data_IF_039515536396
#
_entry.id   IF_039515536396
#
_cell.length_a   1.000
_cell.length_b   1.000
_cell.length_c   1.000
_cell.angle_alpha   90.00
_cell.angle_beta   90.00
_cell.angle_gamma   90.00
#
_symmetry.space_group_name_H-M   'P 1'
#
loop_
_entity.id
_entity.type
_entity.pdbx_description
1 polymer ?
#
# COMPACT_ATOMS: atom_id res chain seq x y z
N UNK A 1 -11.71 -36.58 30.60
CA UNK A 1 -10.51 -35.40 30.74
C UNK A 1 -9.92 -35.72 29.51
N UNK A 2 -9.29 -34.97 29.57
CA UNK A 2 -8.12 -34.68 28.21
C UNK A 2 -8.02 -35.55 26.51
N UNK A 3 -8.53 -34.43 26.19
CA UNK A 3 -8.26 -33.26 25.02
C UNK A 3 -6.49 -34.00 24.47
N UNK A 4 -6.73 -33.76 23.09
CA UNK A 4 -5.77 -33.33 22.32
C UNK A 4 -6.61 -32.73 20.73
N UNK A 5 -6.44 -31.79 20.76
CA UNK A 5 -7.22 -30.99 19.24
C UNK A 5 -5.67 -30.68 18.74
N UNK A 6 -5.68 -31.41 17.58
CA UNK A 6 -4.57 -30.98 16.87
C UNK A 6 -4.76 -29.78 15.98
N UNK A 7 -4.68 -28.63 16.22
CA UNK A 7 -4.59 -27.14 15.09
C UNK A 7 -3.18 -27.47 14.19
N UNK A 8 -4.36 -27.78 12.96
CA UNK A 8 -3.29 -27.92 11.50
C UNK A 8 -2.38 -26.68 11.74
N UNK A 9 -1.31 -26.73 11.76
CA UNK A 9 0.18 -26.37 11.60
C UNK A 9 0.28 -25.98 9.73
N UNK A 10 -0.44 -25.42 9.70
CA UNK A 10 -0.34 -25.21 7.80
C UNK A 10 0.37 -24.59 7.55
N UNK A 11 1.81 -25.04 7.29
CA UNK A 11 3.62 -24.61 7.03
C UNK A 11 3.17 -23.68 5.64
N UNK A 12 3.44 -22.35 5.74
CA UNK A 12 3.54 -21.62 4.60
C UNK A 12 5.38 -21.73 4.02
N UNK A 13 5.26 -22.40 3.43
CA UNK A 13 6.75 -22.90 2.90
C UNK A 13 8.14 -22.18 2.90
N UNK A 14 7.97 -21.14 2.73
CA UNK A 14 9.05 -20.20 1.77
C UNK A 14 9.22 -18.68 2.67
N UNK A 15 8.51 -18.29 3.79
CA UNK A 15 9.19 -17.29 4.20
C UNK A 15 10.30 -17.73 5.40
N UNK A 16 11.45 -17.12 4.92
CA UNK A 16 12.63 -17.67 5.41
C UNK A 16 12.88 -16.15 6.87
N UNK A 17 11.96 -15.07 6.41
CA UNK A 17 12.20 -13.84 6.79
C UNK A 17 11.38 -13.65 8.33
N UNK A 18 10.68 -15.16 9.04
CA UNK A 18 9.84 -15.09 9.83
C UNK A 18 10.69 -15.82 10.97
N UNK A 19 11.83 -16.58 11.11
CA UNK A 19 12.41 -16.67 12.33
C UNK A 19 12.72 -16.00 13.52
N UNK A 20 11.96 -16.24 14.42
CA UNK A 20 12.66 -15.37 15.58
C UNK A 20 11.81 -14.33 16.03
N UNK A 21 10.33 -13.94 15.35
CA UNK A 21 10.12 -12.68 15.57
C UNK A 21 8.37 -13.01 16.02
N UNK A 22 7.92 -12.42 16.72
CA UNK A 22 6.36 -12.82 17.79
C UNK A 22 5.49 -12.49 16.60
N UNK A 23 4.44 -13.13 16.47
CA UNK A 23 3.42 -12.75 15.11
C UNK A 23 2.50 -11.40 15.27
N UNK A 24 2.46 -10.82 14.13
CA UNK A 24 1.27 -9.66 14.27
C UNK A 24 0.25 -10.20 15.53
N UNK A 25 -0.62 -8.70 15.90
CA UNK A 25 -1.68 -9.35 16.71
C UNK A 25 -2.30 -9.84 15.94
N UNK A 26 -3.24 -10.57 16.61
CA UNK A 26 -4.72 -11.45 16.17
C UNK A 26 -5.81 -10.65 15.59
N UNK A 27 -6.07 -9.99 16.29
CA UNK A 27 -7.05 -8.46 16.11
C UNK A 27 -6.69 -7.48 14.83
N UNK A 28 -5.12 -7.71 14.54
CA UNK A 28 -4.26 -6.94 13.75
C UNK A 28 -3.56 -5.36 14.75
N UNK A 29 -2.85 -4.77 13.70
CA UNK A 29 -2.36 -3.47 14.70
C UNK A 29 -3.35 -2.64 15.16
N UNK A 30 -3.47 -2.05 16.16
CA UNK A 30 -4.54 -0.93 16.35
C UNK A 30 -3.44 0.43 16.41
N UNK A 31 -4.31 1.60 16.17
CA UNK A 31 -3.95 3.03 16.07
C UNK A 31 -2.97 3.39 16.85
N UNK A 32 -2.79 2.54 17.98
CA UNK A 32 -1.61 3.42 19.18
C UNK A 32 -0.37 2.33 18.65
N UNK A 33 -0.14 1.17 18.45
CA UNK A 33 0.67 0.37 17.95
C UNK A 33 1.32 1.25 16.79
N UNK A 34 0.06 1.69 15.68
CA UNK A 34 0.65 2.21 14.26
C UNK A 34 1.29 3.32 14.75
N UNK A 35 0.66 4.04 15.60
CA UNK A 35 1.51 5.51 15.69
C UNK A 35 2.95 5.68 16.62
N UNK A 36 2.44 4.46 17.52
CA UNK A 36 3.97 4.21 18.31
C UNK A 36 5.00 3.99 17.27
N UNK A 37 4.89 3.14 16.15
CA UNK A 37 5.96 2.52 15.42
C UNK A 37 6.35 3.62 14.30
N UNK A 38 5.27 4.65 14.07
CA UNK A 38 5.98 5.98 13.16
C UNK A 38 6.63 6.76 14.26
N UNK A 39 5.90 7.41 15.60
CA UNK A 39 6.84 8.03 16.30
C UNK A 39 8.23 7.55 16.84
N UNK A 40 8.15 6.30 17.22
CA UNK A 40 9.61 5.63 17.26
C UNK A 40 10.29 5.30 15.87
N UNK A 41 10.20 5.77 15.05
CA UNK A 41 10.91 5.16 13.47
C UNK A 41 11.27 3.28 13.61
N UNK A 42 9.87 2.43 14.55
CA UNK A 42 10.12 1.23 14.57
C UNK A 42 9.29 0.52 13.91
N UNK A 43 9.73 1.00 12.26
CA UNK A 43 7.89 1.00 11.13
C UNK A 43 8.75 -0.99 11.01
N UNK A 44 9.66 -1.42 10.80
CA UNK A 44 10.27 -2.90 11.19
C UNK A 44 9.68 -3.82 11.76
N UNK A 45 8.73 -3.26 13.29
CA UNK A 45 7.59 -4.15 14.01
C UNK A 45 5.98 -4.31 13.05
N UNK A 46 6.16 -3.29 11.85
CA UNK A 46 4.76 -3.77 11.22
C UNK A 46 5.33 -4.37 10.51
N UNK A 47 3.99 -5.58 10.42
CA UNK A 47 4.69 -7.07 9.30
C UNK A 47 3.06 -7.28 8.62
N UNK A 48 2.91 -8.11 7.56
CA UNK A 48 2.00 -8.47 6.92
C UNK A 48 2.35 -10.28 8.28
N UNK A 49 0.81 -10.88 8.38
CA UNK A 49 0.98 -12.37 8.55
C UNK A 49 1.49 -13.30 7.75
N UNK A 50 2.05 -14.26 8.23
CA UNK A 50 3.05 -15.16 7.39
C UNK A 50 2.12 -15.95 6.33
N UNK A 51 0.53 -15.62 6.02
CA UNK A 51 -0.03 -15.91 4.94
C UNK A 51 0.08 -14.84 4.25
N UNK A 52 -0.34 -13.38 4.21
CA UNK A 52 -0.64 -12.72 3.67
C UNK A 52 1.34 -12.02 3.01
N UNK A 53 1.90 -12.25 3.65
CA UNK A 53 3.30 -12.35 3.20
C UNK A 53 3.59 -13.14 1.96
N UNK A 54 3.18 -14.70 2.22
CA UNK A 54 3.18 -15.52 1.47
C UNK A 54 2.22 -15.52 0.22
N UNK A 55 1.16 -15.11 0.21
CA UNK A 55 0.05 -14.46 -0.89
C UNK A 55 0.79 -13.03 -1.77
N UNK A 56 1.52 -12.30 -1.07
CA UNK A 56 2.41 -11.30 -1.34
C UNK A 56 3.59 -11.56 -2.35
N UNK A 57 4.41 -12.72 -1.97
CA UNK A 57 5.68 -12.93 -2.80
C UNK A 57 4.86 -14.32 -4.06
N UNK A 58 3.48 -14.95 -3.64
CA UNK A 58 2.87 -15.77 -5.14
C UNK A 58 2.56 -14.86 -6.15
N UNK A 59 2.13 -13.71 -5.67
CA UNK A 59 2.03 -12.41 -6.66
C UNK A 59 2.98 -11.91 -7.17
N UNK A 60 4.30 -11.32 -6.92
CA UNK A 60 5.10 -10.92 -6.94
C UNK A 60 6.03 -11.84 -8.29
N UNK A 61 6.04 -13.32 -7.96
CA UNK A 61 6.03 -14.58 -8.72
C UNK A 61 5.57 -14.37 -10.14
N UNK A 62 4.17 -13.64 -10.12
CA UNK A 62 3.12 -14.30 -11.46
C UNK A 62 3.27 -12.81 -12.21
N UNK A 63 4.45 -11.50 -12.00
CA UNK A 63 4.65 -10.56 -12.66
C UNK A 63 6.03 -10.83 -13.84
N UNK A 64 5.20 -10.46 -15.16
CA UNK A 64 6.00 -11.02 -16.18
C UNK A 64 7.54 -10.26 -16.43
N UNK A 65 8.35 -10.47 -16.06
CA UNK A 65 9.57 -9.91 -15.85
C UNK A 65 10.62 -9.41 -17.53
N UNK A 66 9.50 -10.37 -18.66
CA UNK A 66 10.39 -10.21 -19.40
C UNK A 66 9.22 -8.79 -20.36
N UNK A 67 8.11 -8.40 -19.98
CA UNK A 67 7.23 -7.32 -20.24
C UNK A 67 7.92 -6.17 -19.49
N UNK A 68 7.73 -6.22 -17.53
CA UNK A 68 8.11 -5.27 -16.72
C UNK A 68 9.29 -5.52 -16.45
N UNK A 69 10.08 -4.47 -16.53
CA UNK A 69 11.50 -4.49 -16.04
C UNK A 69 12.02 -4.70 -14.20
N UNK A 70 10.75 -4.16 -13.98
CA UNK A 70 10.46 -4.14 -12.70
C UNK A 70 9.06 -4.10 -11.30
N UNK A 71 8.97 -4.34 -10.76
CA UNK A 71 7.28 -4.42 -9.79
C UNK A 71 6.72 -3.19 -9.95
N UNK A 72 7.78 -2.10 -9.91
CA UNK A 72 7.18 -0.81 -9.94
C UNK A 72 6.76 -0.33 -11.32
N UNK A 73 7.46 -0.73 -12.64
CA UNK A 73 6.91 -0.64 -13.98
C UNK A 73 5.19 -1.53 -14.05
N UNK A 74 5.30 -2.06 -13.28
CA UNK A 74 4.04 -3.29 -12.98
C UNK A 74 3.27 -2.80 -12.53
N UNK A 75 3.02 -2.23 -11.60
CA UNK A 75 2.50 -1.32 -10.73
C UNK A 75 1.79 0.23 -11.35
N UNK A 76 2.87 0.66 -12.36
CA UNK A 76 2.56 2.07 -12.64
C UNK A 76 1.54 1.97 -14.12
N UNK A 77 1.99 0.36 -14.76
CA UNK A 77 1.29 0.66 -16.07
C UNK A 77 0.35 -0.29 -15.79
N UNK A 78 0.20 -1.85 -15.18
CA UNK A 78 -0.78 -2.56 -15.09
C UNK A 78 -1.96 -2.34 -14.19
N UNK A 79 -1.44 -2.39 -12.55
CA UNK A 79 -2.20 -1.95 -11.58
C UNK A 79 -3.08 -0.06 -11.62
N UNK A 80 -2.30 0.62 -11.75
CA UNK A 80 -2.37 2.34 -11.38
C UNK A 80 -3.00 2.42 -13.04
N UNK A 81 -2.66 2.05 -14.35
CA UNK A 81 -3.24 2.50 -15.34
C UNK A 81 -2.94 4.10 -15.53
N UNK A 82 -1.65 4.63 -15.36
CA UNK A 82 -1.59 6.31 -15.26
C UNK A 82 -1.86 6.62 -16.68
N UNK A 83 -2.65 7.84 -17.04
CA UNK A 83 -2.71 7.87 -18.60
C UNK A 83 -1.33 8.25 -19.21
N UNK A 84 -1.48 8.37 -20.63
CA UNK A 84 -0.18 9.13 -21.33
C UNK A 84 1.30 8.44 -20.68
N UNK A 85 0.64 6.95 -20.19
CA UNK A 85 2.59 6.16 -20.11
C UNK A 85 2.03 5.28 -20.93
N UNK A 86 2.64 4.93 -21.66
CA UNK A 86 2.11 4.05 -22.76
C UNK A 86 2.61 2.44 -22.11
N UNK A 87 1.97 1.14 -22.15
CA UNK A 87 2.45 0.59 -21.41
C UNK A 87 2.82 -0.51 -22.11
N UNK A 88 4.48 -1.13 -21.81
CA UNK A 88 5.35 -1.74 -22.41
C UNK A 88 4.46 -3.26 -23.02
N UNK A 89 3.47 -3.36 -22.48
CA UNK A 89 2.59 -4.47 -23.23
C UNK A 89 1.81 -4.56 -24.42
N UNK A 90 1.47 -3.05 -24.40
CA UNK A 90 0.66 -3.02 -25.52
C UNK A 90 1.93 -2.27 -26.62
N UNK A 91 2.86 -1.56 -26.54
CA UNK A 91 3.81 -1.43 -27.53
C UNK A 91 4.24 -2.61 -28.42
N UNK A 92 4.07 -1.82 -29.96
CA UNK A 92 5.03 -3.12 -30.90
C UNK A 92 6.31 -2.94 -31.49
N UNK A 93 6.63 -1.98 -30.62
CA UNK A 93 8.14 -1.81 -30.68
C UNK A 93 8.48 -1.72 -29.20
N UNK A 94 9.25 -2.53 -28.17
CA UNK A 94 9.64 -2.79 -26.44
C UNK A 94 10.67 -1.41 -27.13
N UNK A 95 10.93 -0.29 -26.90
CA UNK A 95 11.86 0.57 -26.61
C UNK A 95 12.07 1.14 -25.76
N UNK A 96 12.95 0.43 -24.75
CA UNK A 96 13.10 0.57 -23.64
C UNK A 96 14.46 1.35 -23.08
N UNK A 97 14.79 2.19 -24.31
CA UNK A 97 15.40 3.49 -24.27
C UNK A 97 15.54 4.66 -22.97
N UNK A 98 14.00 4.97 -22.72
CA UNK A 98 13.84 5.61 -21.34
C UNK A 98 13.74 4.43 -19.84
N UNK A 99 13.88 4.56 -19.22
CA UNK A 99 13.38 4.17 -17.63
C UNK A 99 12.38 4.82 -17.14
N UNK A 100 11.47 4.21 -16.36
CA UNK A 100 10.48 4.34 -15.88
C UNK A 100 10.71 6.41 -14.97
N UNK A 101 11.76 6.14 -14.58
CA UNK A 101 12.16 7.77 -13.30
C UNK A 101 12.26 8.30 -14.89
N UNK A 102 12.43 8.27 -16.10
CA UNK A 102 12.38 9.16 -17.25
C UNK A 102 10.77 9.48 -17.68
N UNK A 103 10.69 8.53 -17.66
CA UNK A 103 8.64 8.68 -18.13
C UNK A 103 8.08 9.60 -17.23
N UNK A 104 8.43 9.10 -15.94
CA UNK A 104 7.76 10.04 -14.89
C UNK A 104 8.11 11.35 -14.81
N UNK A 105 9.08 11.99 -15.35
CA UNK A 105 9.43 13.40 -15.45
C UNK A 105 8.75 13.83 -16.27
N UNK A 106 8.79 12.80 -17.97
CA UNK A 106 8.06 13.49 -18.84
C UNK A 106 6.72 13.85 -18.68
N UNK A 107 5.82 13.17 -17.80
CA UNK A 107 4.24 13.34 -17.52
C UNK A 107 4.11 14.60 -16.51
N UNK A 108 2.72 14.68 -16.16
CA UNK A 108 2.15 16.02 -15.44
C UNK A 108 2.12 15.11 -13.82
N UNK A 109 2.96 15.37 -12.57
CA UNK A 109 2.60 15.04 -11.79
C UNK A 109 1.14 14.07 -11.14
N UNK A 110 1.33 13.21 -10.82
CA UNK A 110 0.13 11.72 -10.47
C UNK A 110 0.29 11.87 -8.99
N UNK A 111 -0.40 11.81 -8.14
CA UNK A 111 -0.86 10.89 -7.33
C UNK A 111 -2.17 10.18 -7.38
N UNK A 112 -2.08 8.75 -6.79
CA UNK A 112 -3.13 7.61 -6.80
C UNK A 112 -3.11 7.32 -5.61
N UNK A 113 -4.03 7.11 -5.12
CA UNK A 113 -4.60 6.55 -3.64
C UNK A 113 -5.30 5.05 -4.17
N UNK A 114 -5.09 3.87 -3.61
CA UNK A 114 -5.70 2.26 -3.36
C UNK A 114 -5.80 1.50 -2.12
N UNK A 115 -6.68 1.13 -1.70
CA UNK A 115 -6.23 0.22 -1.00
C UNK A 115 -5.40 -0.58 -1.12
N UNK A 116 -5.19 -1.05 -0.23
CA UNK A 116 -3.42 -1.95 0.01
C UNK A 116 -3.61 -3.72 -0.18
N UNK A 117 -3.77 -3.97 -1.72
CA UNK A 117 -4.16 -5.78 -1.86
C UNK A 117 -3.50 -6.61 -0.65
N UNK A 118 -2.09 -6.24 -0.32
CA UNK A 118 -1.59 -7.06 0.79
C UNK A 118 -1.11 -6.51 1.63
N UNK A 119 -2.08 -5.98 2.88
CA UNK A 119 -2.19 -4.79 3.53
C UNK A 119 -1.73 -5.85 5.25
N UNK A 120 -0.84 -4.92 5.92
CA UNK A 120 -0.89 -5.52 7.85
C UNK A 120 -2.33 -5.95 8.33
N UNK A 121 -1.84 -6.54 8.99
CA UNK A 121 -2.85 -6.79 9.77
C UNK A 121 -3.14 -5.75 10.38
N UNK A 122 -4.55 -4.71 10.24
CA UNK A 122 -5.02 -3.80 10.92
C UNK A 122 -6.33 -4.14 11.88
N UNK A 123 -6.99 -3.72 13.15
CA UNK A 123 -7.65 -3.28 13.32
C UNK A 123 -9.02 -3.26 12.49
N UNK A 124 -10.08 -3.66 12.92
CA UNK A 124 -11.29 -3.46 11.94
C UNK A 124 -11.98 -2.12 11.66
N UNK A 125 -11.59 -1.43 12.18
CA UNK A 125 -11.85 0.43 12.14
C UNK A 125 -11.18 0.80 11.33
N UNK A 126 -9.78 0.40 10.86
CA UNK A 126 -8.83 0.93 10.11
C UNK A 126 -8.61 0.17 8.58
N UNK A 127 -8.78 1.24 7.82
CA UNK A 127 -8.83 0.95 6.42
C UNK A 127 -6.99 1.54 6.12
N UNK A 128 -6.25 0.29 5.59
CA UNK A 128 -4.80 0.80 4.81
C UNK A 128 -5.16 0.82 3.37
N UNK A 129 -4.73 1.75 2.64
CA UNK A 129 -4.18 2.51 1.61
C UNK A 129 -2.54 2.61 1.38
N UNK A 130 -2.49 2.73 -0.45
CA UNK A 130 -1.48 3.41 -0.43
C UNK A 130 -1.56 3.82 -1.16
N UNK A 131 -0.77 5.34 -1.46
CA UNK A 131 -0.81 6.62 -1.63
C UNK A 131 0.68 6.40 -3.17
N UNK A 132 0.50 6.33 -4.14
CA UNK A 132 1.26 6.24 -5.27
C UNK A 132 1.36 7.48 -5.89
N UNK A 133 2.83 8.21 -6.25
CA UNK A 133 3.26 9.11 -6.67
C UNK A 133 4.59 8.91 -8.19
N UNK A 134 4.09 9.35 -9.22
CA UNK A 134 5.48 9.90 -10.15
C UNK A 134 6.29 10.88 -9.94
N UNK A 135 6.47 11.59 -8.86
CA UNK A 135 7.57 12.08 -7.94
C UNK A 135 7.66 11.91 -6.85
N UNK A 136 9.25 12.27 -6.24
CA UNK A 136 9.61 11.87 -4.96
C UNK A 136 9.03 12.48 -3.90
N UNK A 137 8.29 11.70 -3.32
CA UNK A 137 7.40 12.32 -1.91
C UNK A 137 8.88 12.70 -0.75
N UNK A 138 9.75 12.50 -0.62
CA UNK A 138 10.86 12.94 0.36
C UNK A 138 10.85 14.62 0.59
N UNK A 139 10.59 15.39 -1.19
CA UNK A 139 10.86 16.62 -1.18
C UNK A 139 9.63 17.45 -0.41
N UNK A 140 10.18 18.46 0.31
CA UNK A 140 9.12 19.11 0.80
C UNK A 140 7.95 20.13 0.24
N UNK A 141 7.92 20.52 -0.96
CA UNK A 141 7.00 20.66 -2.16
C UNK A 141 5.79 19.79 -2.22
N UNK A 142 6.28 18.13 -2.51
CA UNK A 142 5.75 17.11 -2.44
C UNK A 142 4.94 16.80 -1.43
N UNK A 143 5.74 16.84 -0.11
CA UNK A 143 4.97 16.57 0.79
C UNK A 143 3.91 17.71 1.47
N UNK A 144 3.53 18.94 1.01
CA UNK A 144 2.44 19.31 0.88
C UNK A 144 1.37 19.26 0.09
N UNK A 145 1.87 19.22 -1.20
CA UNK A 145 0.98 18.55 -2.11
C UNK A 145 -0.03 17.43 -1.48
N UNK A 146 0.93 16.69 -1.04
CA UNK A 146 0.52 14.90 -0.66
C UNK A 146 -0.42 15.23 0.51
N UNK A 147 -0.33 16.11 1.42
CA UNK A 147 -1.16 16.64 2.47
C UNK A 147 -2.80 17.17 2.00
N UNK A 148 -2.42 18.03 1.46
CA UNK A 148 -3.42 18.47 0.30
C UNK A 148 -4.73 17.50 -0.44
N UNK A 149 -4.01 16.46 -1.24
CA UNK A 149 -4.36 15.70 -1.64
C UNK A 149 -5.19 14.80 -0.74
N UNK A 150 -4.28 13.92 0.51
CA UNK A 150 -5.20 13.32 1.61
C UNK A 150 -6.15 14.12 1.86
N UNK A 151 -5.78 15.44 2.14
CA UNK A 151 -7.33 15.84 2.86
C UNK A 151 -8.53 15.99 1.90
N UNK A 152 -8.61 16.19 0.66
CA UNK A 152 -9.12 16.50 -0.28
C UNK A 152 -9.90 14.65 -0.41
N UNK A 153 -8.90 13.89 -0.70
CA UNK A 153 -9.50 12.30 -0.86
C UNK A 153 -10.35 11.93 0.63
N UNK A 154 -9.94 12.12 1.47
CA UNK A 154 -10.46 11.72 2.87
C UNK A 154 -11.21 12.59 3.49
N UNK A 155 -11.79 13.66 3.94
CA UNK A 155 -12.46 14.41 3.73
C UNK A 155 -13.61 14.62 2.86
N UNK A 156 -13.47 14.78 1.70
CA UNK A 156 -14.10 15.25 0.85
C UNK A 156 -15.65 14.23 0.85
N UNK A 157 -16.42 14.55 0.80
CA UNK A 157 -18.11 13.99 0.45
C UNK A 157 -18.06 13.88 -0.39
N UNK A 158 -19.13 12.79 -0.86
CA UNK A 158 -19.33 12.38 -2.32
C UNK A 158 -19.79 12.97 -3.62
N UNK A 159 -18.64 14.15 -4.15
CA UNK A 159 -19.63 15.04 -4.82
C UNK A 159 -18.35 15.95 -5.46
N UNK A 160 -17.08 15.12 -5.59
CA UNK A 160 -16.23 16.07 -6.79
C UNK A 160 -15.98 14.95 -7.68
N UNK A 161 -16.77 15.05 -8.54
CA UNK A 161 -16.65 14.15 -9.89
C UNK A 161 -15.11 14.42 -11.16
N UNK A 162 -14.15 14.93 -10.62
CA UNK A 162 -12.95 14.96 -11.05
C UNK A 162 -11.57 14.94 -10.69
N UNK A 163 -10.91 13.30 -10.42
CA UNK A 163 -10.06 12.77 -9.98
C UNK A 163 -10.52 12.36 -8.64
N UNK A 164 -11.08 11.12 -8.86
CA UNK A 164 -11.39 9.95 -7.89
C UNK A 164 -11.39 10.29 -6.43
N UNK A 165 -12.65 9.94 -5.28
CA UNK A 165 -12.11 9.92 -5.07
C UNK A 165 -11.48 8.73 -3.98
N UNK A 166 -11.05 8.38 -2.91
CA UNK A 166 -10.62 7.15 -2.80
C UNK A 166 -11.42 5.89 -2.31
N UNK A 167 -10.74 4.99 -3.69
CA UNK A 167 -11.49 4.01 -4.13
C UNK A 167 -11.65 2.87 -3.27
N UNK A 168 -13.01 2.96 -2.74
CA UNK A 168 -13.62 1.94 -1.25
C UNK A 168 -13.03 2.50 -0.14
N UNK A 169 -12.85 3.78 0.09
CA UNK A 169 -12.95 4.65 1.48
C UNK A 169 -14.32 4.52 1.79
N UNK A 170 -14.50 3.88 3.41
CA UNK A 170 -15.91 2.91 3.62
C UNK A 170 -16.04 4.66 4.49
N UNK A 171 -17.72 4.96 4.97
CA UNK A 171 -18.02 5.84 5.63
C UNK A 171 -17.17 5.72 6.92
N UNK A 172 -17.52 7.26 7.55
CA UNK A 172 -16.90 7.54 9.16
C UNK A 172 -18.12 6.32 9.97
N UNK A 173 -17.79 5.92 10.81
CA UNK A 173 -18.70 4.67 12.15
C UNK A 173 -19.70 6.09 12.68
N UNK A 174 -20.87 5.61 13.18
CA UNK A 174 -21.47 6.34 13.63
C UNK A 174 -20.95 7.52 14.96
N UNK A 175 -21.07 8.92 14.56
CA UNK A 175 -20.66 9.70 15.55
C UNK A 175 -19.50 10.49 15.47
N UNK A 176 -18.66 9.13 14.35
CA UNK A 176 -16.95 9.65 14.38
C UNK A 176 -16.66 10.09 13.28
N UNK A 177 -15.70 10.76 13.59
CA UNK A 177 -14.76 11.15 11.90
C UNK A 177 -13.47 10.59 11.96
N UNK A 178 -13.73 10.69 10.51
CA UNK A 178 -12.43 10.23 10.03
C UNK A 178 -10.93 10.88 10.53
N UNK A 179 -10.11 9.66 10.55
CA UNK A 179 -8.60 10.19 11.38
C UNK A 179 -7.82 9.70 10.58
N UNK A 180 -6.65 9.98 9.85
CA UNK A 180 -5.48 9.34 9.04
C UNK A 180 -4.00 9.80 9.74
N UNK A 181 -3.21 8.74 9.31
CA UNK A 181 -2.01 8.79 9.31
C UNK A 181 -1.27 8.21 8.26
N UNK A 182 0.12 8.68 8.09
CA UNK A 182 0.53 7.95 7.06
C UNK A 182 2.59 7.95 7.17
N UNK A 183 3.19 7.15 6.81
CA UNK A 183 4.75 6.92 6.74
C UNK A 183 4.93 6.43 5.47
N UNK A 184 6.28 6.94 5.20
CA UNK A 184 7.23 6.39 3.86
C UNK A 184 8.16 5.06 4.65
N UNK A 185 8.44 3.82 3.99
CA UNK A 185 8.85 3.17 4.28
C UNK A 185 10.31 3.80 4.29
N UNK A 186 11.18 3.44 5.08
CA UNK A 186 12.85 3.63 4.86
C UNK A 186 12.98 2.05 3.47
N UNK A 187 14.43 2.81 3.05
CA UNK A 187 14.65 2.42 1.86
C UNK A 187 15.06 0.70 2.18
N UNK A 188 15.56 0.53 2.90
CA UNK A 188 15.66 -1.00 3.22
C UNK A 188 14.54 -2.01 3.60
N UNK A 189 12.76 -1.27 3.72
CA UNK A 189 11.85 -1.90 3.80
C UNK A 189 11.12 -1.95 2.66
N UNK A 190 11.24 -0.87 1.54
CA UNK A 190 10.32 -0.76 0.63
C UNK A 190 10.58 -2.05 -0.72
N UNK A 191 9.34 -2.76 -0.70
CA UNK A 191 9.43 -3.58 -1.60
C UNK A 191 9.08 -3.37 -3.30
N UNK A 192 8.81 -1.99 -3.23
CA UNK A 192 8.77 -1.48 -4.50
C UNK A 192 10.35 -0.02 -4.41
N UNK A 193 10.78 -0.25 -4.74
CA UNK A 193 11.61 0.63 -4.79
C UNK A 193 11.74 1.89 -5.78
N UNK A 194 10.99 1.41 -7.05
CA UNK A 194 10.64 2.28 -8.46
C UNK A 194 9.63 2.75 -8.85
N UNK A 195 8.73 3.07 -7.65
CA UNK A 195 7.71 4.20 -7.70
C UNK A 195 7.49 4.81 -6.32
N UNK A 196 7.52 5.70 -6.02
CA UNK A 196 7.83 6.83 -4.69
C UNK A 196 5.86 5.90 -4.38
N UNK A 197 6.02 6.09 -3.17
CA UNK A 197 4.42 5.62 -2.63
C UNK A 197 4.54 5.85 -0.58
N UNK A 198 3.63 6.17 -0.06
CA UNK A 198 3.61 5.94 1.27
C UNK A 198 2.03 5.30 1.83
N UNK A 199 2.31 4.36 2.95
CA UNK A 199 1.34 3.99 3.43
C UNK A 199 0.63 4.73 4.23
N UNK A 200 -0.98 4.73 3.94
CA UNK A 200 -1.96 5.30 4.65
C UNK A 200 -2.88 5.02 5.50
N UNK A 201 -3.33 5.06 6.61
CA UNK A 201 -3.83 4.26 7.47
C UNK A 201 -5.24 5.41 7.83
N UNK A 202 -6.40 4.75 7.68
CA UNK A 202 -7.10 5.48 7.97
C UNK A 202 -8.39 4.93 9.10
N UNK A 203 -8.66 5.55 10.62
CA UNK A 203 -9.47 4.96 11.20
C UNK A 203 -10.61 5.51 11.20
N UNK A 204 -11.64 5.37 12.50
CA UNK A 204 -13.22 5.87 13.06
C UNK A 204 -13.57 5.34 11.96
N UNK A 205 -13.94 4.40 10.60
CA UNK A 205 -14.74 3.84 9.63
C UNK A 205 -15.56 3.00 9.89
N UNK A 206 -16.74 3.06 9.06
CA UNK A 206 -17.90 1.40 9.61
C UNK A 206 -16.99 0.45 9.64
N UNK A 207 -17.10 -0.86 10.12
CA UNK A 207 -16.57 -2.04 10.43
C UNK A 207 -16.93 -2.73 9.06
N UNK A 208 -16.17 -3.25 8.07
CA UNK A 208 -16.70 -4.41 7.11
C UNK A 208 -18.29 -5.18 7.59
N UNK A 209 -18.99 -5.47 6.77
CA UNK A 209 -20.12 -6.86 7.42
C UNK A 209 -18.91 -7.47 6.55
N UNK A 210 -18.35 -8.48 7.59
CA UNK A 210 -18.05 -10.11 7.04
C UNK A 210 -18.83 -11.07 6.28
#
# INVERSE_FOLDING_TARGET
>A
MTGNDTSSSTLYPHSTDFTGRPPPPDEGYSWAQIKEAIDSNSLHGLRRTDKGQYEYEQWQAKIDRATYNNVGEYIAFAILQWPDLEDPAESKEADHSMTLEERHRAIEPRLTIRLNHYPFPVQESIQYFVLWSTRDMSVQEERVRLNDYLKQQLEGGQGSSSGGLAPGLLAPAPGKRKQWMFFVNPVELRSVATVDHIHVFVRDVEAMDI
#
